data_IF_333308543478
#
_entry.id   IF_333308543478
#
_cell.length_a   1.000
_cell.length_b   1.000
_cell.length_c   1.000
_cell.angle_alpha   90.00
_cell.angle_beta   90.00
_cell.angle_gamma   90.00
#
_symmetry.space_group_name_H-M   'P 1'
#
loop_
_entity.id
_entity.type
_entity.pdbx_description
1 polymer ?
#
# COMPACT_ATOMS: atom_id res chain seq x y z
N UNK A 1 17.13 -41.30 6.25
CA UNK A 1 17.45 -40.03 5.34
C UNK A 1 16.75 -40.91 3.82
N UNK A 2 16.90 -41.78 2.84
CA UNK A 2 16.46 -42.44 1.52
C UNK A 2 15.27 -42.28 1.55
N UNK A 3 14.63 -42.91 2.24
CA UNK A 3 13.05 -43.21 2.32
C UNK A 3 11.96 -42.09 2.34
N UNK A 4 12.86 -40.19 2.67
CA UNK A 4 11.96 -39.25 2.79
C UNK A 4 11.75 -38.73 1.69
N UNK A 5 12.90 -38.59 0.80
CA UNK A 5 13.66 -38.13 -0.05
C UNK A 5 12.83 -38.30 -1.54
N UNK A 6 12.61 -39.86 -1.34
CA UNK A 6 11.66 -40.69 -2.93
C UNK A 6 10.09 -40.12 -2.41
N UNK A 7 9.70 -39.53 -1.22
CA UNK A 7 8.26 -39.35 -1.02
C UNK A 7 7.91 -38.13 -1.26
N UNK A 8 8.96 -37.00 -0.93
CA UNK A 8 8.79 -35.63 -1.52
C UNK A 8 8.85 -35.51 -2.51
N UNK A 9 9.47 -36.73 -3.89
CA UNK A 9 9.37 -36.41 -5.64
C UNK A 9 8.12 -36.73 -5.88
N UNK A 10 7.24 -38.60 -5.43
CA UNK A 10 6.20 -38.33 -6.10
C UNK A 10 4.95 -37.72 -5.68
N UNK A 11 4.93 -36.79 -4.48
CA UNK A 11 4.04 -35.98 -3.89
C UNK A 11 4.26 -34.61 -5.29
N UNK A 12 5.89 -34.21 -5.94
CA UNK A 12 5.93 -32.90 -6.20
C UNK A 12 5.42 -33.34 -8.03
N UNK A 13 5.38 -34.36 -8.22
CA UNK A 13 4.75 -34.89 -9.60
C UNK A 13 3.05 -34.90 -9.28
N UNK A 14 2.82 -35.41 -8.38
CA UNK A 14 1.51 -35.47 -8.23
C UNK A 14 1.06 -34.09 -8.20
N UNK A 15 1.82 -32.99 -7.20
CA UNK A 15 1.63 -31.64 -7.49
C UNK A 15 1.13 -31.04 -8.92
N UNK A 16 2.35 -31.58 -9.61
CA UNK A 16 2.17 -31.33 -11.08
C UNK A 16 1.04 -31.36 -11.89
N UNK A 17 0.56 -32.78 -11.88
CA UNK A 17 -0.23 -33.43 -12.47
C UNK A 17 -1.71 -33.28 -12.00
N UNK A 18 -1.82 -32.36 -10.86
CA UNK A 18 -2.98 -31.64 -10.14
C UNK A 18 -3.01 -30.42 -11.21
N UNK A 19 -1.79 -29.24 -11.24
CA UNK A 19 -1.76 -28.37 -11.73
C UNK A 19 -2.14 -28.26 -13.19
N UNK A 20 -1.42 -29.41 -13.80
CA UNK A 20 -1.32 -29.68 -15.39
C UNK A 20 -3.20 -29.69 -15.87
N UNK A 21 -3.90 -30.83 -14.61
CA UNK A 21 -5.60 -31.33 -15.08
C UNK A 21 -6.18 -30.07 -14.63
N UNK A 22 -5.61 -28.68 -14.28
CA UNK A 22 -6.44 -27.71 -13.85
C UNK A 22 -7.92 -27.55 -12.99
N UNK A 23 -8.14 -28.72 -12.20
CA UNK A 23 -8.97 -28.65 -11.66
C UNK A 23 -9.60 -27.89 -10.51
N UNK A 24 -8.84 -27.28 -10.37
CA UNK A 24 -8.98 -25.49 -9.28
C UNK A 24 -8.77 -24.25 -10.62
N UNK A 25 -9.59 -23.38 -10.98
CA UNK A 25 -9.23 -22.15 -11.63
C UNK A 25 -7.87 -20.90 -11.06
N UNK A 26 -8.21 -21.65 -9.14
CA UNK A 26 -6.82 -20.93 -8.94
C UNK A 26 -5.24 -21.40 -9.60
N UNK A 27 -5.39 -22.63 -9.42
CA UNK A 27 -3.82 -23.28 -10.87
C UNK A 27 -3.49 -22.63 -11.63
N UNK A 28 -4.41 -21.58 -12.83
CA UNK A 28 -4.38 -20.79 -13.44
C UNK A 28 -3.07 -19.95 -13.12
N UNK A 29 -3.46 -19.04 -11.97
CA UNK A 29 -2.61 -17.94 -11.47
C UNK A 29 -0.77 -18.06 -11.10
N UNK A 30 -0.71 -19.98 -10.81
CA UNK A 30 0.66 -20.00 -10.55
C UNK A 30 1.31 -20.84 -11.47
N UNK A 31 2.63 -20.35 -11.25
CA UNK A 31 3.70 -21.71 -12.10
C UNK A 31 3.57 -23.12 -11.85
N UNK A 32 4.79 -23.76 -12.52
CA UNK A 32 4.79 -24.94 -12.41
C UNK A 32 5.01 -25.39 -10.97
N UNK A 33 4.81 -26.27 -9.94
CA UNK A 33 4.76 -26.66 -8.91
C UNK A 33 6.20 -27.31 -8.49
N UNK A 34 7.05 -26.19 -7.32
CA UNK A 34 8.48 -26.83 -7.14
C UNK A 34 8.35 -27.28 -5.48
N UNK A 35 9.54 -28.53 -5.48
CA UNK A 35 9.61 -28.51 -3.91
C UNK A 35 10.87 -26.93 -3.21
N UNK A 36 10.16 -26.93 -2.33
CA UNK A 36 10.51 -25.60 -1.33
C UNK A 36 11.59 -26.37 0.32
N UNK A 37 12.74 -25.83 -0.07
CA UNK A 37 13.68 -25.98 1.12
C UNK A 37 12.97 -25.77 2.65
N UNK A 38 11.59 -25.08 2.64
CA UNK A 38 10.93 -24.98 3.80
C UNK A 38 10.43 -26.34 4.01
N UNK A 39 10.63 -26.60 5.34
CA UNK A 39 9.86 -27.79 6.21
C UNK A 39 8.33 -27.38 6.96
N UNK A 40 7.55 -28.34 6.70
CA UNK A 40 6.57 -28.27 7.73
C UNK A 40 6.78 -28.79 9.00
N UNK A 41 6.06 -28.59 10.07
CA UNK A 41 5.94 -29.22 11.73
C UNK A 41 6.40 -30.35 11.50
N UNK A 42 6.34 -31.40 10.51
CA UNK A 42 6.48 -32.32 10.72
C UNK A 42 8.08 -33.13 9.75
N UNK A 43 9.14 -31.86 9.72
CA UNK A 43 10.25 -32.10 8.92
C UNK A 43 10.04 -32.82 7.56
N UNK A 44 8.63 -32.14 6.73
CA UNK A 44 8.85 -32.46 5.29
C UNK A 44 9.00 -31.66 4.65
N UNK A 45 9.46 -31.64 3.67
CA UNK A 45 9.63 -30.71 2.32
C UNK A 45 7.96 -29.91 2.24
N UNK A 46 7.67 -29.04 1.35
CA UNK A 46 7.03 -28.28 1.17
C UNK A 46 6.74 -28.21 0.11
N UNK A 47 5.59 -27.73 -0.90
CA UNK A 47 5.66 -27.38 -2.08
C UNK A 47 5.11 -26.15 -2.31
N UNK A 48 5.83 -25.34 -3.08
CA UNK A 48 5.94 -24.23 -3.58
C UNK A 48 5.17 -23.85 -4.96
N UNK A 49 4.50 -23.09 -4.73
CA UNK A 49 3.19 -22.88 -6.18
C UNK A 49 3.57 -20.96 -6.12
N UNK A 50 4.53 -20.53 -7.40
CA UNK A 50 5.18 -19.48 -7.58
C UNK A 50 3.89 -18.36 -8.49
N UNK A 51 3.38 -17.62 -7.27
CA UNK A 51 2.44 -16.35 -8.07
C UNK A 51 2.77 -15.85 -9.78
N UNK A 52 2.11 -16.24 -10.74
CA UNK A 52 2.89 -15.42 -11.87
C UNK A 52 2.52 -13.94 -11.79
N UNK A 53 1.70 -13.32 -10.82
CA UNK A 53 1.50 -11.75 -11.01
C UNK A 53 2.27 -11.34 -9.96
N UNK A 54 2.45 -11.42 -8.64
CA UNK A 54 3.41 -11.15 -7.41
C UNK A 54 5.01 -11.71 -7.45
N UNK A 55 5.07 -13.10 -7.84
CA UNK A 55 5.88 -13.85 -7.80
C UNK A 55 6.60 -14.13 -6.55
N UNK A 56 5.59 -13.75 -5.53
CA UNK A 56 5.20 -14.80 -4.09
C UNK A 56 5.18 -16.38 -4.02
N UNK A 57 6.05 -16.82 -3.42
CA UNK A 57 5.96 -18.47 -3.33
C UNK A 57 4.56 -18.68 -2.09
N UNK A 58 3.83 -19.74 -2.53
CA UNK A 58 2.93 -19.59 -1.69
C UNK A 58 3.35 -21.40 -1.35
N UNK A 59 3.15 -22.20 0.03
CA UNK A 59 4.34 -22.90 0.29
C UNK A 59 2.53 -23.97 0.70
N UNK A 60 2.92 -25.19 0.41
CA UNK A 60 1.77 -25.65 0.98
C UNK A 60 1.97 -26.95 1.58
N UNK A 61 1.60 -27.82 2.48
CA UNK A 61 1.84 -29.38 2.64
C UNK A 61 1.56 -29.90 1.98
N UNK A 62 2.98 -31.34 1.65
CA UNK A 62 2.47 -32.22 0.85
C UNK A 62 1.46 -33.65 0.96
N UNK A 63 0.85 -33.24 2.12
CA UNK A 63 -0.37 -34.25 2.56
C UNK A 63 -1.26 -33.11 2.22
N UNK A 64 -1.38 -32.01 1.68
CA UNK A 64 -2.35 -31.16 2.32
C UNK A 64 -2.63 -31.16 -0.07
N UNK A 65 -4.35 -31.23 0.16
CA UNK A 65 -4.72 -31.16 -1.22
C UNK A 65 -5.92 -30.24 -1.40
N UNK A 66 -6.22 -29.17 -0.70
CA UNK A 66 -6.81 -28.08 -0.79
C UNK A 66 -6.08 -27.45 -0.99
N UNK A 67 -6.94 -26.31 -2.42
CA UNK A 67 -6.62 -25.58 -3.04
C UNK A 67 -6.71 -24.21 -2.05
N UNK A 68 -7.07 -23.84 -0.67
CA UNK A 68 -7.78 -22.85 -0.36
C UNK A 68 -6.89 -21.63 0.31
N UNK A 69 -5.30 -22.32 0.78
CA UNK A 69 -4.60 -21.22 0.58
C UNK A 69 -4.29 -20.44 -0.86
N UNK A 70 -4.27 -20.99 -1.56
CA UNK A 70 -3.86 -20.89 -3.06
C UNK A 70 -4.84 -19.96 -3.46
N UNK A 71 -6.26 -20.03 -3.21
CA UNK A 71 -7.17 -19.31 -3.85
C UNK A 71 -7.20 -18.00 -2.98
N UNK A 72 -7.26 -18.04 -1.44
CA UNK A 72 -6.78 -16.78 -0.28
C UNK A 72 -6.05 -15.87 -0.68
N UNK A 73 -4.65 -16.31 -1.66
CA UNK A 73 -3.75 -15.67 -1.84
C UNK A 73 -4.04 -15.22 -3.54
N UNK A 74 -4.71 -16.07 -4.13
CA UNK A 74 -5.37 -15.34 -5.73
C UNK A 74 -6.48 -13.94 -5.39
N UNK A 75 -7.16 -14.34 -4.83
CA UNK A 75 -8.13 -13.34 -4.25
C UNK A 75 -7.21 -11.74 -3.55
N UNK A 76 -6.48 -12.06 -2.76
CA UNK A 76 -6.01 -10.57 -2.01
C UNK A 76 -4.84 -10.52 -3.23
N UNK A 77 -3.95 -11.29 -3.68
CA UNK A 77 -3.10 -10.52 -5.09
C UNK A 77 -4.09 -10.02 -6.17
N UNK A 78 -5.39 -10.23 -6.95
CA UNK A 78 -5.77 -9.50 -7.65
C UNK A 78 -5.96 -8.05 -6.65
N UNK A 79 -6.77 -8.20 -5.70
CA UNK A 79 -7.30 -6.98 -4.98
C UNK A 79 -5.92 -5.64 -5.23
N UNK A 80 -5.19 -6.50 -4.63
CA UNK A 80 -3.70 -5.67 -4.73
C UNK A 80 -3.75 -4.68 -6.19
N UNK A 81 -3.23 -5.81 -7.22
CA UNK A 81 -3.13 -5.07 -8.23
C UNK A 81 -3.65 -4.12 -8.43
N UNK A 82 -5.36 -4.26 -8.70
CA UNK A 82 -6.60 -3.65 -8.83
C UNK A 82 -6.00 -2.21 -7.95
N UNK A 83 -5.87 -2.37 -6.75
CA UNK A 83 -5.64 -1.00 -5.91
C UNK A 83 -4.51 0.02 -6.38
N UNK A 84 -3.32 -0.65 -7.14
CA UNK A 84 -2.06 -0.22 -7.64
C UNK A 84 -2.47 0.10 -9.11
N UNK A 85 -3.34 -0.02 -9.49
CA UNK A 85 -3.28 0.21 -10.56
C UNK A 85 -5.18 1.43 -10.39
N UNK A 86 -5.48 1.16 -10.03
CA UNK A 86 -6.46 2.56 -9.15
C UNK A 86 -6.43 3.97 -8.62
N UNK A 87 -4.93 3.23 -7.77
CA UNK A 87 -4.08 4.48 -6.99
C UNK A 87 -2.83 4.91 -8.14
N UNK A 88 -3.43 6.63 -8.53
CA UNK A 88 -2.08 7.02 -9.38
C UNK A 88 -1.14 7.49 -8.06
N UNK A 89 -0.08 6.73 -8.08
CA UNK A 89 0.77 7.39 -6.76
C UNK A 89 0.74 8.68 -6.66
N UNK A 90 0.99 9.61 -5.96
CA UNK A 90 0.62 11.10 -6.00
C UNK A 90 2.09 11.75 -6.08
N UNK A 91 3.28 10.66 -5.92
CA UNK A 91 4.76 10.76 -6.41
C UNK A 91 4.69 10.58 -8.08
N UNK A 92 4.03 10.23 -8.06
CA UNK A 92 3.90 9.90 -10.08
C UNK A 92 2.62 11.04 -10.39
N UNK A 93 2.33 12.04 -10.12
CA UNK A 93 1.96 13.65 -10.07
C UNK A 93 2.61 14.38 -9.47
N UNK A 94 3.90 14.35 -9.15
CA UNK A 94 4.28 15.28 -8.46
C UNK A 94 4.75 15.56 -7.18
N UNK A 95 3.83 14.96 -6.52
CA UNK A 95 3.62 15.59 -5.14
C UNK A 95 4.71 14.47 -3.85
N UNK A 96 5.60 15.29 -3.56
CA UNK A 96 6.58 15.00 -2.63
C UNK A 96 6.45 15.79 -1.31
N UNK A 97 6.04 14.72 -0.50
CA UNK A 97 5.99 15.06 0.90
C UNK A 97 5.61 14.62 2.05
N UNK A 98 5.96 13.17 2.07
CA UNK A 98 5.29 13.00 3.53
C UNK A 98 5.91 12.72 4.65
N UNK A 99 6.24 13.84 4.91
CA UNK A 99 7.20 14.29 6.06
C UNK A 99 6.11 14.47 7.23
N UNK A 100 6.89 14.91 8.42
CA UNK A 100 6.35 15.10 9.77
C UNK A 100 6.53 16.65 9.21
N UNK A 101 4.98 17.23 9.60
CA UNK A 101 4.93 18.56 9.40
C UNK A 101 4.67 19.54 10.33
N UNK A 102 5.59 20.76 10.33
CA UNK A 102 6.19 21.45 11.70
C UNK A 102 4.85 22.63 11.52
N UNK A 103 3.57 22.76 12.73
CA UNK A 103 2.59 23.76 12.63
C UNK A 103 2.88 25.20 12.42
N UNK A 104 4.12 25.78 12.87
CA UNK A 104 4.32 26.95 12.35
C UNK A 104 4.42 27.13 10.88
N UNK A 105 5.11 26.28 10.48
CA UNK A 105 5.42 26.65 9.47
C UNK A 105 4.20 26.00 8.66
N UNK A 106 2.74 25.47 8.67
CA UNK A 106 1.90 25.61 8.25
C UNK A 106 0.84 26.59 8.47
N UNK A 107 1.61 27.51 9.09
CA UNK A 107 0.69 29.11 9.99
C UNK A 107 0.85 29.74 8.64
N UNK A 108 2.61 30.17 8.97
CA UNK A 108 3.07 30.67 7.85
C UNK A 108 3.20 30.68 6.66
N UNK A 109 3.36 29.68 5.87
CA UNK A 109 2.31 29.19 4.66
C UNK A 109 0.80 29.73 4.20
N UNK A 110 0.12 29.99 5.55
CA UNK A 110 -1.13 30.21 4.84
C UNK A 110 -1.18 31.65 5.24
N UNK A 111 -0.17 32.38 5.85
CA UNK A 111 -0.20 33.76 6.26
C UNK A 111 0.42 34.39 4.51
N UNK A 112 1.00 33.85 4.14
CA UNK A 112 1.92 34.10 2.80
C UNK A 112 0.96 34.42 1.25
N UNK A 113 0.35 32.84 1.54
CA UNK A 113 -0.76 32.30 0.71
C UNK A 113 -1.69 33.58 0.78
N UNK A 114 -2.28 33.91 1.69
CA UNK A 114 -3.58 34.95 1.89
C UNK A 114 -2.97 36.24 1.48
N UNK A 115 -1.83 36.78 2.12
CA UNK A 115 -1.15 38.17 2.14
C UNK A 115 -0.92 38.29 0.26
N UNK A 116 0.33 37.73 -0.45
CA UNK A 116 0.66 37.85 -1.57
C UNK A 116 -0.36 37.38 -2.60
N UNK A 117 -1.19 36.44 -2.69
CA UNK A 117 -2.28 36.75 -3.66
C UNK A 117 -3.72 37.14 -3.04
N UNK A 118 -3.88 38.33 -2.28
CA UNK A 118 -4.49 38.73 -1.67
C UNK A 118 -6.45 37.44 -1.34
N UNK A 119 -5.80 36.53 -1.49
CA UNK A 119 -6.77 35.12 -1.49
C UNK A 119 -7.34 35.80 0.34
N UNK A 120 -8.74 35.49 0.10
CA UNK A 120 -9.58 35.43 1.77
C UNK A 120 -9.16 34.54 2.49
N UNK A 121 -9.13 34.87 4.00
CA UNK A 121 -8.53 33.95 4.36
C UNK A 121 -9.53 33.30 5.57
N UNK A 122 -11.05 33.86 4.84
CA UNK A 122 -12.05 32.48 4.59
C UNK A 122 -11.90 31.33 4.11
N UNK A 123 -11.39 31.15 2.73
CA UNK A 123 -11.10 30.23 1.95
C UNK A 123 -10.51 29.27 2.71
N UNK A 124 -9.59 29.22 4.03
CA UNK A 124 -8.83 28.72 4.61
C UNK A 124 -9.82 27.62 5.37
N UNK A 125 -11.21 28.00 5.50
CA UNK A 125 -12.34 27.45 6.29
C UNK A 125 -13.40 26.48 5.43
N UNK A 126 -13.07 27.20 4.36
CA UNK A 126 -14.36 26.14 3.47
C UNK A 126 -14.10 24.93 3.00
N UNK A 127 -15.45 23.88 3.61
CA UNK A 127 -15.08 22.86 3.02
C UNK A 127 -14.67 22.34 2.04
N UNK A 128 -14.79 22.64 0.45
CA UNK A 128 -14.21 22.42 -0.62
C UNK A 128 -12.91 22.57 -0.78
N UNK A 129 -12.29 23.46 -0.23
CA UNK A 129 -10.38 24.19 0.11
C UNK A 129 -10.48 22.89 1.12
N UNK A 130 -10.80 22.62 1.87
CA UNK A 130 -10.53 21.77 3.28
C UNK A 130 -10.43 19.91 3.16
N UNK A 131 -11.26 20.00 1.55
CA UNK A 131 -12.04 18.18 1.23
C UNK A 131 -10.98 18.04 0.45
N UNK A 132 -9.18 19.02 0.11
CA UNK A 132 -8.44 18.63 -1.10
C UNK A 132 -6.75 18.27 -0.30
N UNK A 133 -7.31 18.88 1.19
CA UNK A 133 -6.03 19.04 1.86
C UNK A 133 -5.81 17.45 2.75
N UNK A 134 -4.49 17.83 2.73
CA UNK A 134 -4.15 16.11 3.52
C UNK A 134 -4.58 16.17 4.59
N UNK A 135 -4.90 14.94 5.46
CA UNK A 135 -5.32 15.05 7.13
C UNK A 135 -4.48 15.75 8.06
N UNK A 136 -3.61 15.31 8.16
CA UNK A 136 -2.40 16.11 8.72
C UNK A 136 -2.06 17.85 8.84
N UNK A 137 -2.13 18.00 7.61
CA UNK A 137 -2.41 19.28 7.27
C UNK A 137 -3.75 20.47 8.29
N UNK A 138 -4.93 19.33 7.90
CA UNK A 138 -6.00 20.06 8.31
C UNK A 138 -6.02 20.02 10.25
N UNK A 139 -5.32 19.08 10.45
CA UNK A 139 -4.84 19.28 11.68
C UNK A 139 -4.76 20.74 12.52
N UNK A 140 -3.00 21.14 11.54
CA UNK A 140 -2.72 22.09 12.12
C UNK A 140 -2.99 23.38 11.62
N UNK A 141 -3.57 23.48 10.58
CA UNK A 141 -4.78 24.20 10.13
C UNK A 141 -4.92 25.99 11.02
N UNK A 142 -4.57 27.37 10.81
CA UNK A 142 -4.48 28.23 11.65
C UNK A 142 -6.23 28.28 11.51
N UNK A 143 -6.73 28.91 12.40
CA UNK A 143 -7.93 29.27 12.52
C UNK A 143 -8.25 31.03 11.68
N UNK A 144 -8.83 31.41 11.30
CA UNK A 144 -9.26 32.20 10.75
C UNK A 144 -9.27 33.49 11.21
N UNK A 145 -9.28 33.47 12.69
CA UNK A 145 -8.98 34.91 13.68
C UNK A 145 -7.48 34.93 13.98
N UNK A 146 -6.63 33.44 13.94
CA UNK A 146 -5.30 33.51 14.16
C UNK A 146 -4.59 33.98 12.60
N UNK A 147 -4.99 33.76 11.76
CA UNK A 147 -4.64 34.26 9.93
C UNK A 147 -4.81 35.98 9.69
N UNK A 148 -5.74 36.43 10.76
CA UNK A 148 -6.51 37.47 10.41
C UNK A 148 -5.35 38.83 11.38
N UNK A 149 -5.22 38.13 12.90
CA UNK A 149 -3.80 38.62 13.25
C UNK A 149 -2.92 38.73 12.86
N UNK A 150 -2.11 37.39 12.57
CA UNK A 150 -0.98 37.51 11.88
C UNK A 150 -0.96 38.35 11.08
N UNK A 151 -1.06 38.84 9.78
CA UNK A 151 -1.28 39.48 8.68
C UNK A 151 -1.23 41.31 9.21
N UNK A 152 -1.96 41.26 10.21
CA UNK A 152 -2.20 42.32 10.85
C UNK A 152 -0.89 43.20 11.88
N UNK A 153 -0.45 41.66 12.01
CA UNK A 153 0.99 42.14 12.52
C UNK A 153 1.82 42.51 11.24
N UNK A 154 2.41 41.65 10.45
CA UNK A 154 3.04 41.97 9.20
C UNK A 154 2.84 43.13 8.80
N UNK A 155 1.83 43.57 8.64
CA UNK A 155 1.99 44.72 8.58
C UNK A 155 1.97 45.98 8.94
N UNK A 156 1.57 45.81 10.40
CA UNK A 156 2.14 46.87 11.33
C UNK A 156 3.32 46.96 11.56
N UNK A 157 4.27 45.88 11.33
CA UNK A 157 5.74 45.82 11.52
C UNK A 157 6.26 46.37 9.72
N UNK A 158 6.11 46.03 9.22
CA UNK A 158 6.41 46.59 7.64
C UNK A 158 6.25 48.20 8.16
N UNK A 159 5.12 49.07 8.49
CA UNK A 159 4.30 50.03 8.30
C UNK A 159 5.10 50.98 9.47
N UNK A 160 5.93 50.19 10.33
CA UNK A 160 6.78 50.98 11.25
C UNK A 160 8.53 51.26 11.19
N UNK A 161 8.85 50.71 9.69
CA UNK A 161 9.83 50.71 9.50
C UNK A 161 9.82 51.83 8.20
#
# INVERSE_FOLDING_TARGET
LHAITEKNWHLLAKARKLHQNQLSSSYLYYDSPQLSDQLDKNGRKMIAFPCKTCGTRIHRPTYDTSPTNLSKHVANCLKKQQQVNQTKNLAALGVSGTGNIDPPEVAQLCEIWCAKAAHPFSALGEQAHRGILHPTVLKNLPTRKAVSRDINILYTVISTI
#
